data_IF_313751455040
#
_entry.id   IF_313751455040
#
_cell.length_a   1.000
_cell.length_b   1.000
_cell.length_c   1.000
_cell.angle_alpha   90.00
_cell.angle_beta   90.00
_cell.angle_gamma   90.00
#
_symmetry.space_group_name_H-M   'P 1'
#
loop_
_entity.id
_entity.type
_entity.pdbx_description
1 polymer ?
#
# COMPACT_ATOMS: atom_id res chain seq x y z
N UNK A 1 -11.80 -22.17 -20.37
CA UNK A 1 -10.91 -20.65 -20.71
C UNK A 1 -9.65 -20.93 -19.65
N UNK A 2 -8.46 -20.79 -20.41
CA UNK A 2 -7.53 -20.48 -19.81
C UNK A 2 -6.16 -19.12 -20.67
N UNK A 3 -6.01 -18.28 -19.76
CA UNK A 3 -4.63 -17.20 -19.94
C UNK A 3 -3.60 -17.45 -18.70
N UNK A 4 -2.33 -17.39 -20.30
CA UNK A 4 -1.11 -17.10 -19.18
C UNK A 4 -0.49 -15.67 -19.13
N UNK A 5 -0.10 -14.77 -18.88
CA UNK A 5 -0.02 -13.57 -19.12
C UNK A 5 2.12 -13.28 -18.24
N UNK A 6 2.68 -12.94 -19.10
CA UNK A 6 3.97 -12.57 -18.47
C UNK A 6 4.13 -11.57 -18.82
N UNK A 7 4.83 -10.06 -18.00
CA UNK A 7 4.99 -9.07 -18.18
C UNK A 7 6.31 -8.74 -18.33
N UNK A 8 7.44 -8.14 -18.41
CA UNK A 8 8.54 -7.54 -18.10
C UNK A 8 8.52 -6.00 -17.86
N UNK A 9 9.72 -5.42 -16.91
CA UNK A 9 9.55 -4.11 -17.08
C UNK A 9 10.82 -3.52 -16.71
N UNK A 10 11.56 -3.22 -17.20
CA UNK A 10 12.92 -2.75 -17.16
C UNK A 10 13.12 -0.91 -17.51
N UNK A 11 13.20 -0.02 -16.12
CA UNK A 11 12.91 1.65 -16.56
C UNK A 11 14.02 2.02 -15.78
N UNK A 12 14.66 3.01 -16.64
CA UNK A 12 15.59 3.94 -15.90
C UNK A 12 15.18 5.38 -15.63
N UNK A 13 15.15 5.68 -14.77
CA UNK A 13 14.65 7.24 -14.46
C UNK A 13 15.74 7.63 -13.69
N UNK A 14 15.55 9.12 -14.48
CA UNK A 14 16.34 10.04 -13.54
C UNK A 14 15.35 11.27 -13.39
N UNK A 15 15.67 11.87 -12.48
CA UNK A 15 14.96 12.85 -12.28
C UNK A 15 15.37 13.96 -11.28
N UNK A 16 15.47 15.18 -11.73
CA UNK A 16 15.89 16.79 -11.03
C UNK A 16 14.92 17.43 -10.40
N UNK A 17 14.80 18.04 -9.27
CA UNK A 17 13.70 19.15 -8.99
C UNK A 17 14.39 20.07 -8.63
N UNK A 18 13.79 21.30 -8.70
CA UNK A 18 14.07 22.89 -7.86
C UNK A 18 12.75 22.99 -7.48
N UNK A 19 12.88 23.25 -5.77
CA UNK A 19 11.57 23.95 -5.05
C UNK A 19 11.84 25.33 -4.68
N UNK A 20 11.02 26.27 -4.88
CA UNK A 20 11.31 27.84 -4.01
C UNK A 20 9.88 27.42 -2.96
N UNK A 21 10.41 27.54 -1.92
CA UNK A 21 9.24 27.47 -0.61
C UNK A 21 9.24 29.70 -0.23
N UNK A 22 8.40 30.28 -1.17
CA UNK A 22 8.34 31.98 -0.66
C UNK A 22 7.76 32.48 0.92
N UNK A 23 7.44 31.04 1.55
CA UNK A 23 6.95 31.52 2.77
C UNK A 23 8.27 31.34 4.06
N UNK A 24 9.10 30.43 3.70
CA UNK A 24 10.05 29.88 4.62
C UNK A 24 10.92 31.36 4.47
N UNK A 25 11.56 31.64 5.34
CA UNK A 25 12.84 31.97 5.51
C UNK A 25 14.50 31.44 6.13
N UNK A 26 14.19 30.37 5.96
CA UNK A 26 15.18 29.48 6.00
C UNK A 26 14.94 28.47 5.08
N UNK A 27 15.47 27.76 4.22
CA UNK A 27 15.34 26.40 3.85
C UNK A 27 14.64 27.05 2.70
N UNK A 28 14.66 28.29 1.91
CA UNK A 28 13.92 28.38 1.02
C UNK A 28 13.89 28.02 -0.21
N UNK A 29 14.96 27.09 -0.95
CA UNK A 29 15.17 26.73 -2.27
C UNK A 29 15.81 25.26 -1.36
N UNK A 30 15.51 24.30 -2.65
CA UNK A 30 15.45 22.79 -2.62
C UNK A 30 15.94 22.06 -3.61
N UNK A 31 16.86 21.70 -3.67
CA UNK A 31 16.87 20.70 -4.78
C UNK A 31 17.11 19.47 -5.02
N UNK A 32 16.87 18.06 -5.56
CA UNK A 32 16.97 16.91 -5.40
C UNK A 32 17.50 16.37 -7.29
N UNK A 33 18.39 15.24 -6.78
CA UNK A 33 18.62 14.61 -8.05
C UNK A 33 18.37 13.52 -7.74
N UNK A 34 18.31 12.43 -8.40
CA UNK A 34 17.50 11.27 -8.02
C UNK A 34 17.71 10.20 -9.80
N UNK A 35 18.00 8.71 -9.22
CA UNK A 35 17.86 7.75 -9.96
C UNK A 35 17.89 6.38 -9.71
N UNK A 36 16.57 6.20 -10.55
CA UNK A 36 16.23 4.70 -9.95
C UNK A 36 16.28 4.03 -11.18
N UNK A 37 16.58 2.57 -10.66
CA UNK A 37 16.43 1.78 -11.65
C UNK A 37 15.56 0.82 -11.40
N UNK A 38 14.44 -0.02 -12.39
CA UNK A 38 13.95 -0.99 -11.81
C UNK A 38 14.11 -2.25 -12.56
N UNK A 39 13.78 -3.39 -12.10
CA UNK A 39 13.29 -4.25 -12.75
C UNK A 39 12.45 -5.39 -12.62
N UNK A 40 11.59 -5.71 -13.36
CA UNK A 40 10.02 -6.81 -12.68
C UNK A 40 10.03 -7.98 -13.74
N UNK A 41 9.73 -8.98 -12.97
CA UNK A 41 9.11 -9.90 -13.86
C UNK A 41 7.79 -10.02 -13.39
N UNK A 42 6.46 -10.55 -13.81
CA UNK A 42 5.22 -10.70 -13.28
C UNK A 42 4.68 -12.15 -14.20
N UNK A 43 3.88 -12.78 -13.45
CA UNK A 43 3.30 -14.31 -14.56
C UNK A 43 2.06 -14.70 -14.01
N UNK A 44 1.13 -14.30 -14.48
CA UNK A 44 -0.34 -14.57 -13.68
C UNK A 44 -1.25 -15.50 -15.05
N UNK A 45 -1.31 -16.64 -13.91
CA UNK A 45 -2.29 -17.97 -14.58
C UNK A 45 -3.45 -17.98 -14.05
N UNK A 46 -4.69 -17.41 -15.12
CA UNK A 46 -6.10 -17.81 -14.57
C UNK A 46 -6.63 -18.77 -15.24
N UNK A 47 -7.55 -19.60 -14.92
CA UNK A 47 -8.53 -20.39 -15.67
C UNK A 47 -9.80 -20.05 -15.12
N UNK A 48 -10.56 -20.18 -15.99
CA UNK A 48 -12.00 -20.35 -15.53
C UNK A 48 -12.74 -21.90 -16.39
N UNK A 49 -13.35 -22.43 -15.09
CA UNK A 49 -14.54 -23.41 -15.36
C UNK A 49 -15.66 -22.88 -15.44
N UNK A 50 -16.63 -23.34 -16.22
CA UNK A 50 -17.60 -23.06 -16.09
C UNK A 50 -18.18 -24.46 -16.37
N UNK A 51 -19.03 -24.66 -16.03
CA UNK A 51 -20.19 -25.87 -15.38
C UNK A 51 -21.51 -26.19 -15.47
N UNK A 52 -22.86 -26.41 -16.10
CA UNK A 52 -23.73 -26.34 -16.39
C UNK A 52 -24.35 -27.72 -16.33
N UNK A 53 -24.76 -28.40 -14.73
CA UNK A 53 -24.84 -29.61 -14.86
C UNK A 53 -26.58 -29.97 -14.89
N UNK A 54 -27.51 -28.64 -14.77
CA UNK A 54 -28.66 -28.73 -15.30
C UNK A 54 -29.27 -27.29 -16.32
N UNK A 55 -30.42 -26.67 -16.34
CA UNK A 55 -31.04 -25.59 -16.79
C UNK A 55 -31.00 -24.68 -15.68
N UNK A 56 -31.16 -24.81 -14.53
CA UNK A 56 -31.52 -24.27 -13.43
C UNK A 56 -29.38 -23.74 -12.89
N UNK A 57 -28.92 -24.58 -12.38
CA UNK A 57 -27.59 -24.23 -11.99
C UNK A 57 -26.33 -23.87 -13.16
N UNK A 58 -25.82 -23.43 -12.57
CA UNK A 58 -24.30 -22.33 -12.88
C UNK A 58 -23.25 -22.56 -11.87
N UNK A 59 -22.17 -23.34 -12.52
CA UNK A 59 -20.95 -23.17 -11.81
C UNK A 59 -19.35 -22.32 -12.72
N UNK A 60 -19.63 -21.99 -11.84
CA UNK A 60 -18.07 -21.51 -11.95
C UNK A 60 -17.09 -21.40 -11.27
N UNK A 61 -16.02 -21.71 -11.46
CA UNK A 61 -14.94 -21.89 -10.85
C UNK A 61 -13.35 -20.67 -11.95
N UNK A 62 -12.84 -20.83 -10.63
CA UNK A 62 -11.61 -20.05 -11.34
C UNK A 62 -10.34 -19.74 -10.64
N UNK A 63 -9.84 -20.78 -10.69
CA UNK A 63 -8.23 -20.66 -10.02
C UNK A 63 -7.32 -19.76 -10.70
N UNK A 64 -6.11 -19.27 -9.89
CA UNK A 64 -5.63 -18.10 -10.24
C UNK A 64 -4.12 -18.08 -9.31
N UNK A 65 -2.87 -17.93 -10.21
CA UNK A 65 -1.50 -18.15 -9.44
C UNK A 65 -0.88 -17.16 -10.10
N UNK A 66 -0.38 -15.95 -9.06
CA UNK A 66 0.78 -15.53 -9.40
C UNK A 66 1.70 -15.55 -9.09
N UNK A 67 2.88 -15.24 -10.06
CA UNK A 67 4.07 -14.64 -8.81
C UNK A 67 5.15 -13.32 -9.70
N UNK A 68 5.73 -12.82 -8.77
CA UNK A 68 6.29 -11.64 -9.37
C UNK A 68 7.46 -11.19 -8.70
N UNK A 69 8.30 -10.62 -9.11
CA UNK A 69 9.56 -10.62 -8.42
C UNK A 69 10.09 -9.22 -8.96
N UNK A 70 10.75 -8.27 -8.14
CA UNK A 70 10.70 -6.40 -8.57
C UNK A 70 12.29 -6.68 -8.07
N UNK A 71 13.33 -6.08 -8.43
CA UNK A 71 14.34 -5.61 -8.31
C UNK A 71 14.84 -3.59 -8.45
N UNK A 72 15.35 -3.07 -7.48
CA UNK A 72 14.93 -1.87 -7.40
C UNK A 72 16.25 -1.24 -6.96
N UNK A 73 16.85 -0.23 -7.65
CA UNK A 73 18.52 0.24 -7.10
C UNK A 73 17.85 2.21 -7.35
N UNK A 74 18.40 2.95 -6.31
CA UNK A 74 18.00 4.26 -5.93
C UNK A 74 19.05 4.89 -5.42
N UNK A 75 19.83 5.66 -6.11
CA UNK A 75 20.38 6.44 -5.70
C UNK A 75 19.79 8.20 -5.84
N UNK A 76 19.94 9.12 -4.96
CA UNK A 76 19.69 10.33 -4.32
C UNK A 76 20.47 11.22 -4.06
N UNK A 77 20.96 12.56 -4.61
CA UNK A 77 21.49 13.54 -3.77
C UNK A 77 20.46 14.74 -3.89
N UNK A 78 19.89 15.39 -3.12
CA UNK A 78 19.20 16.82 -2.01
C UNK A 78 19.96 17.82 -1.09
N UNK A 79 20.12 19.06 -2.02
CA UNK A 79 20.58 19.65 -0.69
C UNK A 79 19.61 21.04 -0.74
N UNK A 80 19.79 21.35 0.77
CA UNK A 80 18.32 22.64 1.28
C UNK A 80 19.22 23.95 1.63
N UNK A 81 19.17 25.25 0.60
CA UNK A 81 19.44 26.31 0.68
C UNK A 81 18.83 27.66 1.38
N UNK A 82 18.94 28.61 2.03
CA UNK A 82 18.82 29.62 3.00
C UNK A 82 18.14 30.36 1.38
N UNK A 83 19.30 31.25 0.27
CA UNK A 83 18.99 31.81 -0.93
C UNK A 83 18.87 30.64 -1.66
N UNK A 84 18.83 31.58 -3.16
CA UNK A 84 18.61 30.86 -4.86
C UNK A 84 20.10 30.56 -4.91
N UNK A 85 20.46 29.06 -4.77
CA UNK A 85 21.81 28.58 -5.09
C UNK A 85 22.12 29.07 -6.98
N UNK A 86 21.32 29.02 -7.27
CA UNK A 86 20.75 29.60 -9.10
C UNK A 86 21.87 30.80 -9.45
N UNK A 87 22.18 31.52 -8.30
CA UNK A 87 22.88 32.91 -8.55
C UNK A 87 24.28 32.34 -8.93
N UNK A 88 24.65 31.53 -8.07
CA UNK A 88 26.12 30.86 -7.89
C UNK A 88 26.68 30.06 -8.94
N UNK A 89 25.79 29.20 -9.35
CA UNK A 89 26.02 28.27 -10.12
C UNK A 89 24.28 27.39 -10.90
N UNK A 90 25.06 26.88 -12.31
CA UNK A 90 24.23 26.00 -12.78
C UNK A 90 23.54 24.69 -12.41
N UNK A 91 24.65 24.10 -11.87
CA UNK A 91 24.57 23.07 -11.02
C UNK A 91 24.56 22.61 -9.37
N UNK A 92 24.08 23.16 -8.65
CA UNK A 92 23.90 23.30 -7.27
C UNK A 92 24.52 22.33 -6.20
N UNK A 93 24.25 20.48 -6.85
CA UNK A 93 24.30 19.85 -6.04
C UNK A 93 25.51 19.19 -6.46
N UNK A 94 26.24 20.18 -7.36
CA UNK A 94 27.83 19.58 -7.52
C UNK A 94 28.85 19.72 -6.14
N UNK A 95 29.65 18.94 -5.98
CA UNK A 95 30.75 18.49 -4.64
C UNK A 95 31.35 19.89 -4.44
N UNK A 96 31.74 20.43 -5.52
CA UNK A 96 32.65 21.95 -5.24
C UNK A 96 31.76 23.11 -4.91
N UNK A 97 30.39 23.30 -5.66
CA UNK A 97 29.60 23.82 -5.33
C UNK A 97 28.87 23.72 -4.20
N UNK A 98 28.43 22.80 -3.19
CA UNK A 98 28.43 22.53 -2.44
C UNK A 98 29.20 22.87 -0.86
N UNK A 99 30.40 23.27 -1.39
CA UNK A 99 31.30 23.33 -0.57
C UNK A 99 31.76 24.91 -0.45
N UNK A 100 31.51 25.89 -2.09
CA UNK A 100 31.60 26.71 -1.73
C UNK A 100 30.26 27.48 -0.98
N UNK A 101 29.32 27.08 -1.37
CA UNK A 101 27.90 27.44 -0.80
C UNK A 101 27.88 27.66 0.75
N UNK A 102 28.55 26.50 1.32
CA UNK A 102 28.61 25.73 2.65
C UNK A 102 29.29 27.42 2.96
N UNK A 103 30.96 27.72 2.05
CA UNK A 103 31.63 28.34 2.73
C UNK A 103 30.65 29.84 3.39
N UNK A 104 29.92 30.18 2.40
CA UNK A 104 29.09 31.33 2.32
C UNK A 104 27.66 31.43 3.23
N UNK A 105 27.66 30.53 3.97
CA UNK A 105 26.76 29.96 5.35
C UNK A 105 25.51 29.71 4.84
N UNK A 106 25.12 29.77 3.02
CA UNK A 106 24.30 29.33 2.30
C UNK A 106 23.32 27.73 2.78
N UNK A 107 24.64 27.01 2.85
CA UNK A 107 23.63 25.52 3.04
C UNK A 107 22.71 25.44 4.50
N UNK A 108 21.91 24.65 4.48
CA UNK A 108 21.03 24.38 5.82
C UNK A 108 21.29 23.18 5.48
N UNK A 109 20.93 21.86 4.89
CA UNK A 109 21.33 20.60 4.89
C UNK A 109 22.13 19.85 3.75
N UNK A 110 22.95 19.07 3.30
CA UNK A 110 22.60 18.36 2.37
C UNK A 110 22.45 16.76 3.16
N UNK A 111 21.90 15.68 2.08
CA UNK A 111 21.28 14.11 1.92
C UNK A 111 21.89 13.69 0.58
N UNK A 112 22.72 12.79 0.96
CA UNK A 112 22.95 11.51 -0.19
C UNK A 112 21.99 10.10 0.36
N UNK A 113 21.73 9.40 -0.33
CA UNK A 113 20.91 8.29 -0.41
C UNK A 113 21.11 7.04 -1.18
N UNK A 114 21.69 6.05 -0.94
CA UNK A 114 21.25 5.14 -1.92
C UNK A 114 20.63 3.76 -1.20
N UNK A 115 19.69 3.14 -1.58
CA UNK A 115 18.97 1.81 -1.73
C UNK A 115 19.23 1.04 -3.08
N UNK A 116 18.92 -0.43 -1.97
CA UNK A 116 19.03 -1.74 -3.18
C UNK A 116 17.57 -2.24 -2.48
N UNK A 117 17.16 -2.69 -3.29
CA UNK A 117 15.88 -3.12 -2.81
C UNK A 117 15.72 -4.64 -3.87
N UNK A 118 14.71 -5.59 -3.26
CA UNK A 118 14.34 -6.98 -4.05
C UNK A 118 12.90 -7.54 -3.22
N UNK A 119 11.59 -7.64 -3.94
CA UNK A 119 10.97 -8.08 -3.41
C UNK A 119 10.30 -9.21 -3.94
N UNK A 120 10.34 -10.04 -3.51
CA UNK A 120 9.20 -11.82 -4.49
C UNK A 120 7.96 -11.95 -4.02
N UNK A 121 6.50 -12.09 -4.56
CA UNK A 121 5.65 -12.39 -4.22
C UNK A 121 4.88 -13.69 -4.86
N UNK A 122 4.81 -14.68 -4.04
CA UNK A 122 3.71 -15.47 -4.90
C UNK A 122 2.27 -15.63 -4.31
N UNK A 123 1.25 -15.83 -4.95
CA UNK A 123 0.03 -16.02 -5.04
C UNK A 123 -0.55 -17.05 -5.42
N UNK A 124 -1.90 -18.34 -4.75
CA UNK A 124 -2.54 -18.74 -5.18
C UNK A 124 -4.08 -18.36 -4.99
N UNK A 125 -4.67 -18.84 -5.56
CA UNK A 125 -6.07 -18.05 -4.97
C UNK A 125 -6.98 -19.37 -5.98
N UNK A 126 -8.49 -18.99 -5.12
CA UNK A 126 -10.10 -19.64 -6.52
C UNK A 126 -10.83 -18.69 -6.21
N UNK A 127 -12.02 -18.80 -6.64
CA UNK A 127 -12.66 -18.32 -6.55
C UNK A 127 -14.21 -19.18 -7.07
N UNK A 128 -15.13 -19.71 -6.45
CA UNK A 128 -16.06 -20.49 -6.69
C UNK A 128 -17.78 -19.61 -6.85
N UNK A 129 -18.28 -19.82 -7.88
CA UNK A 129 -19.81 -18.76 -7.57
C UNK A 129 -21.00 -19.97 -8.02
N UNK A 130 -21.38 -20.52 -7.37
CA UNK A 130 -22.75 -21.38 -7.94
C UNK A 130 -24.07 -20.61 -7.74
N UNK A 131 -24.52 -20.02 -8.81
CA UNK A 131 -25.64 -19.71 -8.79
C UNK A 131 -27.24 -20.65 -9.15
N UNK A 132 -28.04 -20.81 -8.69
CA UNK A 132 -28.80 -21.56 -8.75
C UNK A 132 -30.64 -20.92 -8.96
N UNK A 133 -31.63 -21.32 -9.84
CA UNK A 133 -32.58 -20.67 -10.11
C UNK A 133 -33.80 -21.47 -9.03
N UNK A 134 -34.28 -20.94 -8.24
CA UNK A 134 -35.00 -22.13 -7.97
C UNK A 134 -36.78 -22.23 -8.63
N UNK A 135 -36.95 -20.65 -8.95
CA UNK A 135 -38.50 -20.97 -10.10
C UNK A 135 -38.03 -20.11 -11.18
N UNK A 136 -39.12 -20.11 -12.11
CA UNK A 136 -39.16 -19.15 -13.12
C UNK A 136 -39.58 -18.00 -13.27
N UNK A 137 -39.74 -17.61 -12.12
CA UNK A 137 -40.56 -15.68 -11.46
C UNK A 137 -39.02 -14.90 -11.19
N UNK A 138 -37.94 -15.83 -11.12
CA UNK A 138 -36.43 -14.78 -11.02
C UNK A 138 -35.91 -15.22 -9.49
N UNK A 139 -36.43 -15.98 -8.55
CA UNK A 139 -36.21 -16.73 -7.39
C UNK A 139 -34.67 -17.30 -7.44
N UNK A 140 -33.71 -16.61 -7.07
CA UNK A 140 -32.77 -17.32 -7.29
C UNK A 140 -31.67 -17.65 -5.72
N UNK A 141 -31.15 -18.13 -5.59
CA UNK A 141 -29.55 -18.83 -5.12
C UNK A 141 -28.41 -18.53 -5.28
N UNK A 142 -27.20 -17.69 -4.96
CA UNK A 142 -25.92 -17.37 -5.24
C UNK A 142 -24.96 -17.95 -4.06
N UNK A 143 -24.21 -19.20 -3.87
CA UNK A 143 -23.02 -18.74 -3.39
C UNK A 143 -21.74 -18.11 -3.77
N UNK A 144 -21.39 -17.68 -3.28
CA UNK A 144 -19.76 -17.02 -3.77
C UNK A 144 -18.76 -17.36 -2.86
N UNK A 145 -17.45 -18.62 -2.91
CA UNK A 145 -16.67 -18.55 -2.28
C UNK A 145 -15.29 -18.55 -2.65
N UNK A 146 -14.56 -17.56 -2.08
CA UNK A 146 -12.79 -17.05 -2.49
C UNK A 146 -12.22 -17.59 -1.26
N UNK A 147 -10.66 -17.89 -2.26
CA UNK A 147 -9.56 -17.91 -1.08
C UNK A 147 -8.61 -17.82 -1.83
N UNK A 148 -7.37 -17.53 -1.11
CA UNK A 148 -6.25 -16.69 -1.43
C UNK A 148 -5.31 -16.33 -0.66
N UNK A 149 -4.43 -17.22 -1.11
CA UNK A 149 -3.21 -17.17 0.05
C UNK A 149 -2.24 -16.68 -0.81
N UNK A 150 -1.15 -15.48 -0.16
CA UNK A 150 -0.03 -14.99 -0.93
C UNK A 150 1.08 -15.20 0.23
N UNK A 151 2.22 -15.33 -0.16
CA UNK A 151 3.41 -15.69 0.57
C UNK A 151 4.61 -14.07 0.08
N UNK A 152 5.23 -13.43 0.75
CA UNK A 152 6.00 -12.54 -0.15
C UNK A 152 7.43 -12.20 0.76
N UNK A 153 8.42 -11.71 0.23
CA UNK A 153 9.67 -11.23 1.19
C UNK A 153 10.03 -9.85 0.89
N UNK A 154 10.87 -9.47 0.92
CA UNK A 154 11.22 -7.85 0.88
C UNK A 154 12.55 -7.76 1.72
N UNK A 155 13.95 -8.11 0.81
CA UNK A 155 14.83 -7.16 1.10
C UNK A 155 15.15 -5.88 0.96
N UNK A 156 15.82 -5.00 1.42
CA UNK A 156 16.39 -3.58 1.51
C UNK A 156 17.41 -3.19 2.08
N UNK A 157 18.24 -2.86 1.76
CA UNK A 157 19.66 -2.19 1.88
C UNK A 157 19.40 -0.56 1.24
N UNK A 158 19.16 -0.14 2.71
CA UNK A 158 19.05 1.52 2.48
C UNK A 158 19.92 2.36 3.65
N UNK A 159 20.89 3.08 2.83
CA UNK A 159 22.30 3.90 3.13
C UNK A 159 21.74 5.31 3.07
N UNK A 160 21.60 6.37 3.68
CA UNK A 160 21.86 7.66 3.85
C UNK A 160 22.84 8.25 4.44
N UNK A 161 23.19 9.09 4.31
CA UNK A 161 24.43 10.79 4.44
C UNK A 161 23.50 12.15 5.11
N UNK A 162 23.63 12.41 6.09
CA UNK A 162 22.81 13.69 6.20
C UNK A 162 23.74 14.80 6.96
N UNK A 163 23.99 15.90 6.31
CA UNK A 163 25.01 16.86 6.20
C UNK A 163 23.73 18.13 7.03
N UNK A 164 23.97 18.20 8.39
CA UNK A 164 23.27 19.39 8.78
C UNK A 164 23.92 20.51 9.21
N UNK A 165 24.41 21.47 7.92
CA UNK A 165 25.51 22.64 8.23
C UNK A 165 24.64 23.60 9.35
N UNK A 166 23.66 24.47 9.81
CA UNK A 166 23.51 24.76 10.74
C UNK A 166 23.30 24.43 12.39
N UNK A 167 23.09 23.04 12.12
CA UNK A 167 23.62 22.33 13.40
C UNK A 167 24.58 22.43 13.96
N UNK A 168 25.16 22.63 14.94
CA UNK A 168 26.47 21.99 15.30
C UNK A 168 26.47 20.83 16.49
N UNK A 169 27.35 20.14 16.25
CA UNK A 169 28.10 19.39 17.26
C UNK A 169 28.84 19.89 18.53
N UNK A 170 28.99 18.96 19.67
CA UNK A 170 29.56 19.55 20.63
C UNK A 170 30.97 20.50 21.01
N UNK A 171 31.82 19.85 19.69
CA UNK A 171 33.18 20.20 19.32
C UNK A 171 32.96 21.57 18.41
N UNK A 172 31.68 21.81 17.81
CA UNK A 172 31.44 23.08 17.01
C UNK A 172 31.51 22.69 15.16
N UNK A 173 31.80 21.65 15.09
CA UNK A 173 31.79 20.98 13.77
C UNK A 173 30.04 21.24 13.10
N UNK A 174 30.06 20.62 12.02
CA UNK A 174 28.85 20.75 11.53
C UNK A 174 28.11 19.35 12.07
N UNK A 175 26.94 19.05 12.20
CA UNK A 175 26.32 17.87 12.76
C UNK A 175 26.02 16.92 11.75
N UNK A 176 26.84 15.59 11.29
CA UNK A 176 26.82 14.83 10.40
C UNK A 176 26.09 13.43 10.85
N UNK A 177 24.98 12.64 10.54
CA UNK A 177 25.20 11.57 10.79
C UNK A 177 24.63 11.00 9.66
N UNK A 178 24.45 9.34 9.44
CA UNK A 178 24.18 8.35 8.63
C UNK A 178 23.37 7.39 9.25
N UNK A 179 22.35 6.77 8.70
CA UNK A 179 21.49 5.69 8.65
C UNK A 179 21.78 4.82 7.03
N UNK A 180 22.07 3.48 8.00
CA UNK A 180 22.56 2.83 7.27
C UNK A 180 22.04 1.28 7.51
N UNK A 181 21.02 0.49 6.90
CA UNK A 181 20.25 -0.76 7.52
C UNK A 181 19.83 -1.34 6.37
N UNK A 182 20.00 -2.52 6.97
CA UNK A 182 19.09 -3.70 6.04
C UNK A 182 17.99 -4.28 7.08
N UNK A 183 16.90 -4.80 6.07
CA UNK A 183 15.97 -5.47 6.60
C UNK A 183 15.23 -6.34 5.67
N UNK A 184 15.11 -7.68 6.61
CA UNK A 184 14.11 -8.62 5.66
C UNK A 184 13.08 -8.50 6.07
N UNK A 185 11.58 -8.54 5.16
CA UNK A 185 10.43 -8.46 5.67
C UNK A 185 9.87 -9.92 4.80
N UNK A 186 9.97 -11.21 5.61
CA UNK A 186 8.61 -11.92 5.08
C UNK A 186 7.56 -11.94 5.37
N UNK A 187 6.27 -11.75 4.37
CA UNK A 187 5.02 -11.78 4.50
C UNK A 187 4.29 -12.64 4.36
N UNK A 188 3.04 -13.26 5.36
CA UNK A 188 2.24 -14.22 4.62
C UNK A 188 0.94 -13.84 4.91
N UNK A 189 -0.05 -13.69 4.06
CA UNK A 189 -1.33 -13.41 3.67
C UNK A 189 -2.35 -14.43 3.18
N UNK A 190 -3.68 -14.57 4.34
CA UNK A 190 -4.56 -15.56 4.26
C UNK A 190 -5.64 -14.72 3.92
N UNK A 191 -6.21 -14.88 2.86
CA UNK A 191 -7.89 -13.81 2.38
C UNK A 191 -8.80 -15.04 2.56
N UNK A 192 -9.81 -15.65 3.27
CA UNK A 192 -11.52 -16.66 3.13
C UNK A 192 -12.47 -15.80 2.42
N UNK A 193 -13.31 -15.38 2.21
CA UNK A 193 -14.36 -15.15 2.26
C UNK A 193 -15.44 -16.17 1.27
N UNK A 194 -16.53 -16.21 2.34
CA UNK A 194 -17.93 -16.87 1.56
C UNK A 194 -19.23 -15.95 1.75
N UNK A 195 -20.12 -15.75 0.46
CA UNK A 195 -21.20 -14.96 0.55
C UNK A 195 -22.03 -16.03 -0.10
N UNK A 196 -23.05 -15.76 0.58
CA UNK A 196 -24.76 -16.39 0.48
C UNK A 196 -25.40 -15.75 -0.11
N UNK A 197 -26.23 -14.88 -0.94
CA UNK A 197 -27.47 -14.44 -1.57
C UNK A 197 -28.53 -14.75 -2.19
N UNK A 198 -29.47 -14.04 -1.07
CA UNK A 198 -30.52 -14.98 -1.73
C UNK A 198 -31.57 -13.77 -2.21
N UNK A 199 -32.46 -14.18 -3.65
CA UNK A 199 -32.89 -12.79 -4.28
C UNK A 199 -34.85 -13.17 -4.20
N UNK A 200 -35.35 -12.67 -3.83
CA UNK A 200 -37.07 -12.92 -3.85
C UNK A 200 -37.66 -11.85 -4.78
N UNK A 201 -38.34 -12.45 -5.83
CA UNK A 201 -38.90 -11.78 -7.26
C UNK A 201 -40.57 -11.68 -5.80
N UNK A 202 -40.93 -9.94 -5.64
CA UNK A 202 -41.63 -9.46 -5.08
C UNK A 202 -42.85 -9.22 -6.15
N UNK A 203 -42.60 -8.87 -7.14
CA UNK A 203 -43.38 -8.51 -8.59
C UNK A 203 -42.82 -8.39 -9.65
N UNK A 204 -43.12 -8.13 -10.82
CA UNK A 204 -42.30 -7.98 -11.98
C UNK A 204 -41.56 -6.66 -12.09
N UNK A 205 -40.04 -7.38 -11.92
CA UNK A 205 -39.20 -6.44 -12.60
C UNK A 205 -38.87 -5.84 -10.83
N UNK A 206 -39.06 -6.53 -9.70
CA UNK A 206 -38.88 -5.72 -8.45
C UNK A 206 -38.18 -7.24 -7.67
N UNK A 207 -37.03 -7.07 -6.56
CA UNK A 207 -36.09 -7.89 -6.58
C UNK A 207 -36.25 -7.57 -4.70
N UNK A 208 -36.14 -8.34 -3.65
CA UNK A 208 -35.43 -8.07 -2.71
C UNK A 208 -34.46 -8.90 -2.62
N UNK A 209 -33.30 -8.37 -1.97
CA UNK A 209 -32.30 -8.88 -1.81
C UNK A 209 -31.93 -9.51 -0.32
N UNK A 210 -31.26 -10.28 -0.17
CA UNK A 210 -30.79 -10.80 1.01
C UNK A 210 -29.10 -11.38 1.22
N UNK A 211 -28.25 -10.54 1.94
CA UNK A 211 -26.74 -11.42 1.38
C UNK A 211 -26.37 -11.46 2.88
N UNK A 212 -25.59 -12.72 2.82
CA UNK A 212 -24.87 -12.75 3.77
C UNK A 212 -23.39 -12.74 3.34
N UNK A 213 -22.45 -11.95 4.25
CA UNK A 213 -21.21 -12.59 3.64
C UNK A 213 -20.27 -12.89 5.34
N UNK A 214 -19.39 -13.65 4.94
CA UNK A 214 -18.35 -13.81 6.28
C UNK A 214 -16.83 -13.73 5.14
N UNK A 215 -15.77 -12.71 6.12
CA UNK A 215 -14.38 -12.63 5.45
C UNK A 215 -13.89 -13.12 6.41
N UNK A 216 -12.63 -13.40 6.37
CA UNK A 216 -11.51 -13.50 7.39
C UNK A 216 -10.43 -13.56 6.67
N UNK A 217 -9.13 -12.48 7.36
CA UNK A 217 -8.05 -12.22 7.04
C UNK A 217 -6.86 -12.65 7.97
N UNK A 218 -6.20 -13.04 7.31
CA UNK A 218 -5.17 -13.54 8.50
C UNK A 218 -3.08 -12.49 7.58
N UNK A 219 -2.70 -11.76 8.55
CA UNK A 219 -1.54 -11.53 7.57
C UNK A 219 -0.59 -11.36 8.64
N UNK A 220 0.11 -12.67 8.75
CA UNK A 220 1.96 -12.48 9.56
C UNK A 220 2.60 -11.54 8.27
N UNK A 221 3.63 -10.71 9.26
CA UNK A 221 4.98 -10.15 8.98
C UNK A 221 5.89 -9.88 10.20
N UNK A 222 6.99 -10.53 9.62
CA UNK A 222 7.92 -10.70 10.70
C UNK A 222 9.28 -9.83 9.97
N UNK A 223 9.34 -8.61 10.32
CA UNK A 223 10.45 -7.54 9.87
C UNK A 223 11.42 -7.73 11.13
N UNK A 224 12.88 -8.23 10.08
CA UNK A 224 14.00 -8.22 10.77
C UNK A 224 15.00 -7.00 10.08
N UNK A 225 15.55 -6.09 11.01
CA UNK A 225 16.30 -5.01 11.03
C UNK A 225 17.84 -4.96 10.99
N UNK A 226 18.76 -4.92 10.44
CA UNK A 226 20.09 -4.83 10.67
C UNK A 226 20.44 -3.39 10.53
N UNK A 227 21.07 -2.50 12.02
CA UNK A 227 21.74 -1.31 12.06
C UNK A 227 22.86 -1.41 12.32
N UNK A 228 23.78 -0.44 11.14
CA UNK A 228 25.22 -0.65 11.26
C UNK A 228 25.57 0.63 10.84
N UNK A 229 24.50 1.99 11.54
CA UNK A 229 24.94 3.55 10.96
C UNK A 229 26.21 3.81 12.02
N UNK A 230 26.70 2.91 13.15
CA UNK A 230 27.81 3.15 13.45
C UNK A 230 29.10 2.73 12.79
N UNK A 231 28.98 2.41 12.10
CA UNK A 231 30.06 2.29 11.14
C UNK A 231 31.06 3.03 11.00
N UNK A 232 31.98 3.06 10.62
CA UNK A 232 33.37 4.30 10.00
C UNK A 232 32.46 4.68 8.24
N UNK A 233 32.70 6.04 8.70
CA UNK A 233 31.95 6.73 7.55
C UNK A 233 32.66 6.47 6.13
N UNK A 234 32.33 6.70 4.70
CA UNK A 234 33.26 5.71 4.05
C UNK A 234 33.49 4.69 3.62
N UNK A 235 33.09 3.75 4.47
CA UNK A 235 33.18 2.61 4.46
C UNK A 235 32.74 1.87 2.98
N UNK A 236 31.55 1.92 2.24
CA UNK A 236 30.76 1.61 1.65
C UNK A 236 31.28 2.59 -0.28
N UNK A 237 31.85 3.35 0.25
CA UNK A 237 32.19 4.42 -0.74
C UNK A 237 32.43 3.75 -2.09
N UNK A 238 33.16 2.71 -1.78
CA UNK A 238 33.79 1.91 -3.13
C UNK A 238 33.01 0.84 -3.75
N UNK A 239 32.18 0.55 -2.73
CA UNK A 239 30.56 -0.65 -3.76
C UNK A 239 29.65 0.00 -4.64
N UNK A 240 30.27 -0.38 -5.51
CA UNK A 240 29.29 -0.18 -7.17
C UNK A 240 27.67 -1.10 -6.55
N UNK A 241 26.96 -0.02 -7.06
CA UNK A 241 25.40 -0.31 -6.59
C UNK A 241 25.13 -1.26 -7.78
N UNK A 242 24.14 -2.25 -7.69
CA UNK A 242 23.96 -3.20 -8.68
C UNK A 242 22.60 -4.29 -7.90
N UNK A 243 21.92 -4.44 -8.94
CA UNK A 243 20.81 -5.20 -8.12
C UNK A 243 21.11 -6.58 -7.40
N UNK A 244 20.43 -7.10 -6.20
CA UNK A 244 20.58 -7.78 -5.03
C UNK A 244 22.08 -7.89 -4.60
N UNK A 245 22.74 -6.37 -4.48
CA UNK A 245 24.34 -6.36 -4.54
C UNK A 245 24.31 -5.74 -2.70
N UNK A 246 23.47 -6.29 -1.77
CA UNK A 246 23.38 -6.35 -0.33
C UNK A 246 24.69 -7.13 0.43
N UNK A 247 24.79 -8.30 -0.14
CA UNK A 247 26.16 -8.91 -0.06
C UNK A 247 27.13 -8.37 -0.20
N UNK A 248 27.69 -7.50 -0.84
CA UNK A 248 29.09 -6.82 -1.17
C UNK A 248 29.01 -5.85 -0.17
N UNK A 249 27.70 -5.00 0.05
CA UNK A 249 28.20 -4.08 1.48
C UNK A 249 28.25 -4.64 2.70
N UNK A 250 26.84 -5.62 2.97
CA UNK A 250 27.28 -6.85 4.17
C UNK A 250 28.63 -7.16 4.46
N UNK A 251 29.33 -7.76 3.25
CA UNK A 251 30.64 -8.48 3.06
C UNK A 251 31.66 -7.34 4.17
N UNK A 252 31.84 -5.76 4.30
CA UNK A 252 32.42 -4.65 4.66
C UNK A 252 32.35 -5.04 6.22
N UNK A 253 31.24 -5.10 6.64
CA UNK A 253 31.38 -5.66 8.31
C UNK A 253 31.92 -6.07 8.57
N UNK A 254 32.58 -5.59 9.77
CA UNK A 254 33.12 -6.62 10.76
C UNK A 254 32.26 -7.16 11.92
N UNK A 255 32.68 -8.54 11.89
CA UNK A 255 32.24 -9.81 12.67
C UNK A 255 30.79 -9.76 11.81
N UNK A 256 29.92 -10.62 12.46
CA UNK A 256 28.59 -11.29 12.26
C UNK A 256 27.29 -9.87 12.09
N UNK A 257 26.88 -10.52 10.91
CA UNK A 257 25.58 -9.44 10.91
C UNK A 257 24.32 -9.70 12.09
N UNK A 258 24.55 -10.63 12.80
CA UNK A 258 23.64 -10.80 14.21
C UNK A 258 24.51 -9.95 15.11
N UNK A 259 25.27 -9.47 14.84
CA UNK A 259 25.94 -8.11 16.12
C UNK A 259 25.27 -6.44 15.94
N UNK A 260 24.74 -6.73 14.76
CA UNK A 260 24.43 -5.41 14.15
C UNK A 260 22.45 -5.38 13.88
N UNK A 261 22.02 -6.70 14.70
CA UNK A 261 20.55 -6.69 14.85
C UNK A 261 19.89 -5.60 15.69
N UNK A 262 19.24 -4.89 15.20
CA UNK A 262 18.55 -3.46 15.66
C UNK A 262 17.47 -4.34 15.98
N UNK A 263 17.02 -4.20 17.35
CA UNK A 263 15.87 -4.91 18.04
C UNK A 263 14.80 -3.58 17.91
N UNK A 264 14.89 -2.62 18.21
CA UNK A 264 14.17 -1.21 18.01
C UNK A 264 13.56 -0.58 16.72
N UNK A 265 13.84 -1.74 15.74
CA UNK A 265 13.28 -1.63 13.98
C UNK A 265 13.01 -2.97 13.35
N UNK A 266 13.10 -3.81 14.57
CA UNK A 266 12.55 -5.15 14.07
C UNK A 266 11.18 -5.50 14.67
N UNK A 267 10.30 -5.48 13.72
CA UNK A 267 8.75 -5.90 14.22
C UNK A 267 8.08 -7.19 13.91
N UNK A 268 7.37 -8.01 14.75
CA UNK A 268 6.56 -9.00 14.74
C UNK A 268 5.66 -8.56 14.83
N UNK A 269 4.60 -8.70 13.56
CA UNK A 269 2.78 -8.32 13.64
C UNK A 269 2.22 -9.44 13.30
N UNK A 270 1.09 -9.99 13.81
CA UNK A 270 -0.20 -10.64 13.42
C UNK A 270 -1.14 -9.96 13.23
N UNK A 271 -1.53 -10.33 12.37
CA UNK A 271 -3.51 -9.68 12.25
C UNK A 271 -4.55 -10.34 12.22
N UNK A 272 -5.76 -10.93 12.59
CA UNK A 272 -6.47 -11.43 12.34
C UNK A 272 -8.15 -10.66 12.78
N UNK A 273 -8.91 -10.70 11.21
CA UNK A 273 -9.96 -9.90 10.46
C UNK A 273 -11.19 -10.86 10.49
N UNK A 274 -12.11 -11.07 11.21
CA UNK A 274 -13.20 -11.61 11.35
C UNK A 274 -14.56 -10.15 10.96
N UNK A 275 -14.99 -10.48 9.78
CA UNK A 275 -15.60 -9.57 8.79
C UNK A 275 -17.23 -9.83 8.95
N UNK A 276 -18.18 -10.14 8.87
CA UNK A 276 -19.76 -10.39 8.88
C UNK A 276 -20.17 -9.27 8.05
N UNK A 277 -20.32 -9.16 7.02
CA UNK A 277 -21.66 -8.30 6.06
C UNK A 277 -23.36 -8.90 6.09
N UNK A 278 -23.95 -8.17 6.79
CA UNK A 278 -25.47 -8.61 6.12
C UNK A 278 -26.16 -7.40 5.66
N UNK A 279 -26.54 -7.42 3.85
CA UNK A 279 -26.99 -6.40 3.41
C UNK A 279 -28.17 -6.44 3.03
N UNK A 280 -29.01 -6.05 3.25
CA UNK A 280 -30.30 -5.88 2.52
C UNK A 280 -30.75 -4.93 1.58
N UNK A 281 -31.13 -5.59 0.47
CA UNK A 281 -31.37 -4.96 -1.02
C UNK A 281 -32.35 -4.56 -1.92
N UNK A 282 -33.16 -3.54 -2.36
CA UNK A 282 -34.05 -3.77 -2.77
C UNK A 282 -34.14 -2.94 -4.77
N UNK A 283 -34.14 -3.63 -5.20
CA UNK A 283 -33.98 -3.62 -6.73
C UNK A 283 -35.21 -3.83 -7.36
N UNK A 284 -35.88 -2.27 -8.15
CA UNK A 284 -36.62 -2.96 -9.07
C UNK A 284 -35.92 -2.09 -10.55
N UNK A 285 -36.40 -2.82 -11.70
CA UNK A 285 -36.48 -2.85 -12.74
C UNK A 285 -37.43 -2.40 -13.75
N UNK A 286 -37.85 -0.95 -14.24
CA UNK A 286 -38.94 -0.59 -15.19
C UNK A 286 -38.63 -0.26 -16.40
N UNK A 287 -39.47 0.14 -17.57
CA UNK A 287 -38.86 0.46 -18.50
C UNK A 287 -38.45 1.57 -18.77
N UNK A 288 -38.86 2.65 -18.05
CA UNK A 288 -38.15 3.81 -17.73
C UNK A 288 -37.14 4.09 -16.29
N UNK A 289 -37.01 3.13 -15.69
CA UNK A 289 -36.40 3.95 -14.51
C UNK A 289 -35.61 2.44 -13.83
N UNK A 290 -34.68 2.56 -12.97
CA UNK A 290 -34.26 1.72 -12.53
C UNK A 290 -33.78 2.27 -11.26
N UNK A 291 -34.36 1.46 -9.85
CA UNK A 291 -33.84 1.76 -8.89
C UNK A 291 -32.89 0.67 -7.86
N UNK A 292 -32.05 0.99 -7.02
CA UNK A 292 -31.07 0.04 -6.29
C UNK A 292 -30.89 0.78 -4.57
N UNK A 293 -31.87 0.42 -3.80
CA UNK A 293 -31.34 0.89 -2.27
C UNK A 293 -31.09 -0.57 -1.46
N UNK A 294 -30.36 -0.02 -0.48
CA UNK A 294 -29.69 -1.08 0.44
C UNK A 294 -28.85 -0.24 1.49
N UNK A 295 -29.17 -1.04 2.33
CA UNK A 295 -28.27 -1.40 3.42
C UNK A 295 -27.71 -2.10 3.87
N UNK A 296 -26.01 -1.74 4.54
CA UNK A 296 -25.09 -3.21 4.54
C UNK A 296 -24.90 -2.68 6.15
N UNK A 297 -24.74 -3.41 6.83
CA UNK A 297 -24.19 -3.29 8.46
C UNK A 297 -23.01 -4.75 8.40
N UNK A 298 -22.13 -4.44 8.94
CA UNK A 298 -20.47 -4.93 9.02
C UNK A 298 -20.29 -5.10 10.21
N UNK A 299 -20.49 -5.97 11.17
CA UNK A 299 -19.60 -5.90 12.45
C UNK A 299 -18.23 -6.58 12.03
N UNK A 300 -17.23 -6.56 12.75
CA UNK A 300 -16.02 -6.28 12.21
C UNK A 300 -15.35 -6.75 13.71
N UNK A 301 -14.56 -7.76 13.86
CA UNK A 301 -13.66 -8.08 15.27
C UNK A 301 -11.95 -8.26 14.55
N UNK A 302 -11.41 -7.07 15.26
CA UNK A 302 -9.99 -7.40 14.73
C UNK A 302 -9.14 -7.73 15.37
N UNK A 303 -8.02 -8.82 15.86
CA UNK A 303 -7.46 -9.38 16.64
C UNK A 303 -6.15 -9.00 15.80
N UNK A 304 -5.23 -8.02 16.75
CA UNK A 304 -3.74 -7.87 16.49
C UNK A 304 -2.72 -7.98 17.28
N UNK A 305 -1.76 -8.75 17.35
CA UNK A 305 -0.35 -9.07 17.97
C UNK A 305 0.44 -8.28 17.56
N UNK A 306 1.65 -7.07 18.04
CA UNK A 306 2.81 -6.96 18.05
C UNK A 306 4.00 -7.01 19.35
N UNK A 307 4.97 -7.62 18.33
CA UNK A 307 6.44 -6.79 19.39
C UNK A 307 7.32 -6.47 18.26
N UNK A 308 7.18 -5.26 19.51
CA UNK A 308 8.15 -3.88 19.04
C UNK A 308 8.89 -3.35 19.99
N UNK A 309 10.16 -2.82 19.98
CA UNK A 309 10.97 -2.35 21.03
C UNK A 309 10.66 -3.24 22.47
N UNK A 310 10.48 -4.15 22.04
CA UNK A 310 10.42 -5.04 23.96
C UNK A 310 9.45 -4.82 24.05
N UNK A 311 7.90 -4.08 23.45
CA UNK A 311 6.54 -4.27 24.17
C UNK A 311 5.96 -4.98 23.36
N UNK A 312 5.19 -5.85 23.74
CA UNK A 312 4.49 -7.12 23.52
C UNK A 312 2.47 -6.47 23.61
N UNK A 313 2.32 -6.14 22.16
CA UNK A 313 0.88 -5.87 22.50
C UNK A 313 -0.01 -6.44 21.76
N UNK A 314 -0.86 -7.29 22.43
CA UNK A 314 -2.27 -8.11 21.88
C UNK A 314 -3.70 -7.17 22.21
N UNK A 315 -4.21 -6.57 21.04
CA UNK A 315 -5.45 -5.78 20.87
C UNK A 315 -6.59 -6.57 20.18
N UNK A 316 -7.38 -6.81 20.66
CA UNK A 316 -8.51 -6.94 20.26
C UNK A 316 -9.37 -5.44 19.96
N UNK A 317 -9.98 -5.36 18.42
CA UNK A 317 -11.17 -3.87 18.07
C UNK A 317 -12.43 -4.75 17.50
N UNK A 318 -13.86 -4.65 18.37
CA UNK A 318 -15.04 -4.74 17.76
C UNK A 318 -15.16 -3.20 16.94
N UNK A 319 -15.67 -3.27 15.83
CA UNK A 319 -16.58 -2.11 14.91
C UNK A 319 -17.36 -2.91 14.31
N UNK A 320 -18.45 -1.82 14.43
CA UNK A 320 -19.86 -1.87 13.61
C UNK A 320 -19.71 -0.58 12.30
N UNK A 321 -20.03 -0.91 11.28
CA UNK A 321 -19.87 -0.50 10.06
C UNK A 321 -21.33 -0.32 9.42
N UNK A 322 -21.99 0.51 9.03
CA UNK A 322 -23.13 1.03 8.26
C UNK A 322 -22.65 1.40 7.14
N UNK A 323 -22.96 1.02 5.94
CA UNK A 323 -23.18 1.36 4.66
C UNK A 323 -24.40 1.35 3.32
N UNK A 324 -24.84 2.52 4.10
CA UNK A 324 -26.00 2.87 2.73
C UNK A 324 -26.12 3.19 1.24
N UNK A 325 -26.69 2.48 0.66
CA UNK A 325 -26.47 2.42 -0.97
C UNK A 325 -27.64 2.72 -1.50
N UNK A 326 -27.99 3.95 -2.62
CA UNK A 326 -28.91 4.10 -2.92
C UNK A 326 -28.33 4.82 -4.76
N UNK A 327 -29.01 3.93 -5.70
CA UNK A 327 -29.00 4.05 -7.44
C UNK A 327 -30.07 4.61 -7.99
N UNK A 328 -30.94 5.78 -8.50
CA UNK A 328 -31.87 5.89 -8.83
C UNK A 328 -31.86 6.40 -10.59
N UNK A 329 -32.25 5.72 -11.51
CA UNK A 329 -31.44 5.80 -13.06
C UNK A 329 -32.87 6.19 -13.46
N UNK A 330 -33.19 7.21 -13.96
CA UNK A 330 -34.84 7.70 -14.96
C UNK A 330 -34.14 8.15 -16.76
N UNK A 331 -35.06 7.33 -17.56
CA UNK A 331 -34.67 7.29 -18.68
C UNK A 331 -36.39 8.14 -18.87
N UNK A 332 -36.46 9.77 -19.39
CA UNK A 332 -36.69 10.64 -19.86
C UNK A 332 -37.50 10.76 -21.46
N UNK A 333 -36.34 10.19 -21.90
CA UNK A 333 -36.57 9.99 -23.71
C UNK A 333 -35.37 8.58 -23.55
N UNK A 334 -35.19 8.62 -24.93
CA UNK A 334 -34.41 7.77 -25.62
C UNK A 334 -32.43 8.66 -25.68
N UNK A 335 -32.62 9.78 -25.54
CA UNK A 335 -31.43 10.88 -25.56
C UNK A 335 -31.09 11.44 -23.78
N UNK A 336 -32.41 11.12 -23.02
CA UNK A 336 -32.28 11.94 -22.00
C UNK A 336 -32.28 11.06 -20.72
N UNK A 337 -31.21 11.22 -20.11
CA UNK A 337 -31.34 10.24 -18.86
C UNK A 337 -30.86 11.03 -17.56
N UNK A 338 -31.27 10.83 -16.74
CA UNK A 338 -30.99 11.38 -15.42
C UNK A 338 -30.67 9.99 -14.36
N UNK A 339 -28.91 10.18 -13.81
CA UNK A 339 -28.67 9.01 -12.76
C UNK A 339 -28.43 10.08 -11.57
N UNK A 340 -28.62 9.10 -10.17
CA UNK A 340 -28.57 9.41 -8.97
C UNK A 340 -27.69 8.29 -8.34
N UNK A 341 -26.67 8.56 -7.65
CA UNK A 341 -26.16 7.97 -7.03
C UNK A 341 -25.43 8.13 -5.30
N UNK A 342 -26.00 7.43 -4.86
CA UNK A 342 -25.10 7.58 -3.13
C UNK A 342 -24.83 6.78 -2.57
N UNK A 343 -23.81 6.83 -1.69
CA UNK A 343 -23.20 5.47 -1.01
C UNK A 343 -22.26 5.75 0.34
N UNK A 344 -22.88 5.47 0.91
CA UNK A 344 -22.09 5.96 2.55
C UNK A 344 -21.06 4.69 2.45
N UNK A 345 -19.91 4.74 3.09
CA UNK A 345 -18.80 3.98 2.60
C UNK A 345 -17.82 4.41 4.37
N UNK A 346 -17.54 3.24 5.69
CA UNK A 346 -17.00 3.17 6.36
C UNK A 346 -15.68 2.74 6.24
N UNK A 347 -14.52 3.30 6.16
CA UNK A 347 -13.09 3.09 6.40
C UNK A 347 -12.69 3.54 7.57
N UNK A 348 -11.80 2.05 7.53
CA UNK A 348 -11.04 1.54 8.77
C UNK A 348 -9.44 2.08 8.41
N UNK A 349 -8.84 2.70 9.42
CA UNK A 349 -7.26 3.38 9.38
C UNK A 349 -6.54 1.96 9.15
N UNK A 350 -5.36 2.46 8.56
CA UNK A 350 -4.71 1.15 8.11
C UNK A 350 -3.87 0.58 9.36
N UNK A 351 -3.89 -0.66 9.77
CA UNK A 351 -2.71 -1.18 10.95
C UNK A 351 -1.54 -0.62 11.06
N UNK A 352 -0.70 -0.18 9.77
CA UNK A 352 0.73 0.42 10.25
C UNK A 352 0.23 2.17 10.85
N UNK A 353 -1.41 2.71 10.75
CA UNK A 353 -1.21 3.79 11.53
C UNK A 353 -1.79 3.68 12.66
N UNK A 354 -2.04 2.85 13.14
CA UNK A 354 -2.72 2.31 14.43
C UNK A 354 -1.89 1.84 15.64
N UNK A 355 -0.11 1.34 14.84
CA UNK A 355 0.76 1.02 15.36
C UNK A 355 1.68 2.16 16.04
N UNK A 356 1.99 2.32 17.65
CA UNK A 356 2.48 3.10 17.98
C UNK A 356 4.46 2.92 17.45
N UNK A 357 4.38 2.97 16.35
CA UNK A 357 5.83 2.75 15.44
C UNK A 357 5.93 4.00 14.90
N UNK A 358 7.37 4.38 15.93
CA UNK A 358 8.07 5.60 14.96
C UNK A 358 8.96 4.90 13.89
N UNK A 359 8.76 5.23 12.54
CA UNK A 359 9.88 5.52 11.40
C UNK A 359 10.33 6.58 11.38
N UNK A 360 11.68 6.36 11.25
CA UNK A 360 13.10 7.21 11.51
C UNK A 360 13.76 6.93 10.77
N UNK A 361 13.75 6.16 9.75
CA UNK A 361 14.28 5.42 8.50
C UNK A 361 14.57 6.92 7.26
N UNK A 362 13.64 8.38 8.07
CA UNK A 362 13.98 9.29 7.29
C UNK A 362 14.27 10.35 8.32
N UNK A 363 15.42 10.82 8.46
CA UNK A 363 15.35 11.73 9.70
C UNK A 363 14.92 12.85 9.80
N UNK A 364 14.61 13.12 8.24
CA UNK A 364 14.08 14.50 8.32
C UNK A 364 12.79 14.21 8.05
N UNK A 365 11.87 13.02 8.13
CA UNK A 365 10.86 13.19 8.12
C UNK A 365 9.98 11.91 8.76
N UNK A 366 10.21 11.85 9.81
CA UNK A 366 9.60 11.12 11.36
C UNK A 366 8.34 10.82 10.84
N UNK A 367 7.89 9.57 10.89
CA UNK A 367 6.59 9.31 10.93
C UNK A 367 6.11 8.54 12.42
N UNK A 368 4.94 8.46 12.59
CA UNK A 368 4.46 7.98 13.80
C UNK A 368 3.26 7.24 14.17
N UNK A 369 2.48 6.15 14.17
CA UNK A 369 1.33 5.67 14.03
C UNK A 369 0.51 6.11 15.57
N UNK A 370 -0.79 6.27 15.35
CA UNK A 370 -1.47 6.76 16.24
C UNK A 370 -2.39 5.69 16.59
N UNK A 371 -3.05 4.87 17.45
CA UNK A 371 -3.35 4.04 18.25
C UNK A 371 -5.10 4.67 18.33
N UNK A 372 -5.18 5.84 18.30
CA UNK A 372 -6.14 6.94 18.90
C UNK A 372 -6.67 7.21 17.69
N UNK A 373 -6.82 6.79 16.40
CA UNK A 373 -7.33 6.94 15.22
C UNK A 373 -8.60 5.95 14.86
N UNK A 374 -9.82 6.92 14.41
CA UNK A 374 -11.48 6.60 14.70
C UNK A 374 -11.56 5.86 12.99
N UNK A 375 -12.17 5.24 12.63
CA UNK A 375 -12.78 4.77 11.86
C UNK A 375 -13.54 6.51 10.76
N UNK A 376 -13.33 6.50 9.51
CA UNK A 376 -13.70 7.70 8.79
C UNK A 376 -15.09 6.96 7.92
N UNK A 377 -16.30 7.87 7.94
CA UNK A 377 -17.39 7.71 7.40
C UNK A 377 -17.47 8.82 6.17
N UNK A 378 -17.49 8.44 5.05
CA UNK A 378 -17.88 8.94 3.42
C UNK A 378 -18.67 9.14 2.66
N UNK A 379 -19.04 10.17 2.69
CA UNK A 379 -20.60 9.74 2.01
C UNK A 379 -20.00 10.27 0.19
N UNK A 380 -20.83 9.85 -0.40
CA UNK A 380 -20.32 10.00 -2.00
C UNK A 380 -21.63 9.94 -2.85
N UNK A 381 -21.76 11.43 -2.94
CA UNK A 381 -23.16 11.82 -3.83
C UNK A 381 -22.88 11.89 -5.05
N UNK A 382 -23.27 11.30 -6.21
CA UNK A 382 -23.10 11.99 -7.75
C UNK A 382 -24.16 11.58 -8.42
N UNK A 383 -24.48 12.90 -9.23
CA UNK A 383 -25.92 13.18 -10.06
C UNK A 383 -25.22 13.59 -11.60
N UNK A 384 -25.96 12.63 -12.33
CA UNK A 384 -25.65 12.61 -13.93
C UNK A 384 -26.42 13.13 -14.48
N UNK A 385 -26.98 14.24 -15.32
CA UNK A 385 -27.67 14.62 -16.34
C UNK A 385 -27.63 14.08 -18.04
N UNK A 386 -27.77 13.11 -18.71
CA UNK A 386 -27.43 13.64 -19.89
C UNK A 386 -27.92 13.81 -21.05
N UNK A 387 -28.27 14.59 -21.75
CA UNK A 387 -28.98 15.04 -22.98
C UNK A 387 -28.76 15.04 -24.47
N UNK A 388 -28.83 14.66 -25.44
CA UNK A 388 -28.56 14.88 -26.51
C UNK A 388 -29.34 15.28 -27.68
#
# INVERSE_FOLDING_TARGET
>A
DGSARWNHSDGDVHSTQSIENFVNKSGAFSNSDNHNYTRGDSYDVRFKLEWKPDTLTDILLRPQFSYSENDTQNSGLSATYNDNPYIYSDNPLSSSVIEELKAEGMMVNSRSNCSVAYSESKSAGTKLQINRKLNKMGRNITLLGNVIYSDSKSNNLSMANVHLYQVKDRLGNDSIYQTNRYSMTPTKNWKTDAQLTYSEPLWRGTFLQLSYKFTYNYKKSDRVTYDFSDVESGLFDNVSMGYRNWNSYLGLLQGNLSDYYDKSQSCYSEYKNYIHEIQLGFKMVKKNYNLNAGVMVQPQTSKFIQEYRNVSTDTVRNVVNVSPTFEFKYKFSKQSTLRINYRGMTSQPDMADLLDITDDSDPLNIKKGNPGLKPSFTNNFRLFYNTY
#
